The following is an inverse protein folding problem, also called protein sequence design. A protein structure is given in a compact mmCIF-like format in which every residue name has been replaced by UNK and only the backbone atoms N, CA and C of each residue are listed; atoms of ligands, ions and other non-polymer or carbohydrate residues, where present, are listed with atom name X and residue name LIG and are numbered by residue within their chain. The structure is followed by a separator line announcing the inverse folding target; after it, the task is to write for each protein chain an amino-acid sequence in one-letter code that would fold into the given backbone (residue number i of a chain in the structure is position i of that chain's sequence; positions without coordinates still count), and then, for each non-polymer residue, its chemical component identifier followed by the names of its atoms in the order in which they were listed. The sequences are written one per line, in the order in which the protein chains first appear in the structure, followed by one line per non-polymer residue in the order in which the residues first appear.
data_IF_169903674703
#
_entry.id   IF_169903674703
#
_cell.length_a   1.000
_cell.length_b   1.000
_cell.length_c   1.000
_cell.angle_alpha   90.00
_cell.angle_beta   90.00
_cell.angle_gamma   90.00
#
_symmetry.space_group_name_H-M   'P 1'
#
loop_
_entity.id
_entity.type
_entity.pdbx_description
1 polymer ?
#
# COMPACT_ATOMS: atom_id res chain seq x y z
N UNK A 1 11.36 7.33 -12.88
CA UNK A 1 10.05 7.58 -12.36
C UNK A 1 8.27 7.17 -13.36
N UNK A 2 8.30 5.76 -13.03
CA UNK A 2 7.38 5.10 -14.02
C UNK A 2 6.25 4.96 -12.99
N UNK A 3 5.71 5.43 -11.77
CA UNK A 3 5.49 5.48 -10.19
C UNK A 3 3.88 5.70 -10.39
N UNK A 4 3.02 5.38 -11.11
CA UNK A 4 1.54 5.27 -11.40
C UNK A 4 0.51 4.77 -11.92
N UNK A 5 1.23 4.44 -13.33
CA UNK A 5 0.83 2.77 -13.38
C UNK A 5 2.05 2.53 -14.54
N UNK A 6 1.77 1.12 -14.39
CA UNK A 6 3.08 0.46 -14.88
C UNK A 6 2.53 -0.31 -16.36
N UNK A 7 3.20 0.70 -17.53
CA UNK A 7 3.24 -0.21 -18.66
C UNK A 7 3.11 -1.60 -18.93
N UNK A 8 1.97 -2.38 -19.79
CA UNK A 8 1.77 -3.35 -19.54
C UNK A 8 3.47 -4.15 -20.04
N UNK A 9 4.13 -3.51 -20.83
CA UNK A 9 5.02 -3.69 -21.87
C UNK A 9 6.56 -3.92 -20.86
N UNK A 10 6.65 -3.57 -19.37
CA UNK A 10 7.75 -2.92 -18.80
C UNK A 10 7.98 -3.52 -17.11
N UNK A 11 7.18 -4.49 -16.69
CA UNK A 11 7.10 -5.14 -15.48
C UNK A 11 7.77 -6.22 -15.40
N UNK A 12 8.96 -6.89 -15.83
CA UNK A 12 9.53 -7.85 -15.84
C UNK A 12 9.32 -9.49 -16.85
N UNK A 13 8.25 -9.24 -18.04
CA UNK A 13 8.86 -9.48 -19.00
C UNK A 13 7.38 -8.94 -19.95
N UNK A 14 8.14 -9.11 -21.42
CA UNK A 14 6.60 -8.17 -22.11
C UNK A 14 5.77 -8.99 -22.48
N UNK A 15 4.74 -9.07 -21.46
CA UNK A 15 3.70 -9.43 -21.31
C UNK A 15 2.48 -9.94 -22.41
N UNK A 16 2.84 -8.83 -23.05
CA UNK A 16 2.52 -9.06 -24.27
C UNK A 16 3.50 -9.74 -25.51
N UNK A 17 3.11 -10.79 -26.03
CA UNK A 17 4.12 -11.46 -26.65
C UNK A 17 4.44 -10.74 -28.57
N UNK A 18 5.10 -10.88 -29.45
CA UNK A 18 5.47 -10.29 -30.73
C UNK A 18 4.49 -10.38 -31.29
N UNK A 19 2.53 -10.81 -31.01
CA UNK A 19 1.54 -11.01 -31.61
C UNK A 19 0.77 -9.66 -30.62
N UNK A 20 0.87 -9.13 -29.59
CA UNK A 20 -0.20 -8.50 -29.33
C UNK A 20 -0.88 -9.39 -28.37
N UNK A 21 -0.76 -10.27 -27.76
CA UNK A 21 -1.65 -11.29 -27.30
C UNK A 21 -1.22 -11.19 -25.95
N UNK A 22 -2.44 -11.36 -24.86
CA UNK A 22 -1.78 -10.72 -23.37
C UNK A 22 -1.47 -12.56 -22.55
N UNK A 23 -0.40 -13.33 -22.16
CA UNK A 23 -0.16 -14.00 -21.80
C UNK A 23 -0.38 -13.87 -20.22
N UNK A 24 -0.54 -15.22 -19.30
CA UNK A 24 -0.65 -15.91 -18.15
C UNK A 24 0.10 -14.77 -16.76
N UNK A 25 1.06 -13.91 -17.41
CA UNK A 25 1.79 -13.04 -17.14
C UNK A 25 1.84 -11.98 -17.01
N UNK A 26 0.40 -11.19 -17.35
CA UNK A 26 -0.29 -10.13 -17.59
C UNK A 26 -1.12 -9.97 -16.49
N UNK A 27 -1.83 -10.78 -15.78
CA UNK A 27 -2.30 -10.82 -14.64
C UNK A 27 -1.76 -10.07 -13.55
N UNK A 28 -0.11 -9.89 -13.11
CA UNK A 28 -0.01 -9.64 -12.25
C UNK A 28 0.15 -7.71 -12.13
N UNK A 29 0.75 -7.37 -13.43
CA UNK A 29 0.81 -6.24 -14.23
C UNK A 29 -0.63 -5.68 -13.48
N UNK A 30 -2.11 -6.11 -14.09
CA UNK A 30 -3.31 -5.47 -13.84
C UNK A 30 -3.40 -5.37 -12.15
N UNK A 31 -2.66 -6.59 -11.44
CA UNK A 31 -2.95 -6.09 -9.75
C UNK A 31 -2.24 -5.05 -9.42
N UNK A 32 -1.33 -5.05 -9.74
CA UNK A 32 0.00 -3.89 -9.06
C UNK A 32 -0.16 -2.67 -10.02
N UNK A 33 -0.98 -2.56 -10.81
CA UNK A 33 -2.01 -1.37 -11.55
C UNK A 33 -2.72 -0.75 -10.20
N UNK A 34 -3.87 -1.49 -10.17
CA UNK A 34 -4.69 -1.54 -9.32
C UNK A 34 -4.16 -1.30 -7.95
N UNK A 35 -3.25 -1.69 -7.42
CA UNK A 35 -2.78 -1.33 -6.06
C UNK A 35 -1.91 0.15 -5.71
N UNK A 36 -1.46 -0.13 -7.43
CA UNK A 36 -1.13 1.57 -7.45
C UNK A 36 -2.26 2.26 -6.99
N UNK A 37 -3.13 2.08 -8.17
CA UNK A 37 -4.23 3.42 -8.08
C UNK A 37 -5.09 3.44 -6.65
N UNK A 38 -5.12 1.86 -5.75
CA UNK A 38 -5.70 2.50 -4.59
C UNK A 38 -4.78 2.47 -3.69
N UNK A 39 -3.07 2.66 -3.30
CA UNK A 39 -2.50 3.29 -3.06
C UNK A 39 -2.41 4.84 -3.12
N UNK A 40 -2.33 5.37 -4.33
CA UNK A 40 -2.61 6.67 -3.96
C UNK A 40 -4.00 7.39 -3.66
N UNK A 41 -5.14 6.89 -3.73
CA UNK A 41 -6.09 7.09 -3.56
C UNK A 41 -6.17 6.65 -1.85
N UNK A 42 -5.58 5.77 -1.26
CA UNK A 42 -5.29 6.13 0.13
C UNK A 42 -4.67 6.62 0.88
N UNK A 43 -4.01 7.35 0.04
CA UNK A 43 -2.79 7.67 0.68
C UNK A 43 -3.84 9.76 0.88
N UNK A 44 -4.13 9.92 -0.58
CA UNK A 44 -5.13 10.98 -0.31
C UNK A 44 -6.01 11.39 0.82
N UNK A 45 -6.94 10.03 0.91
CA UNK A 45 -7.96 9.37 2.04
C UNK A 45 -7.51 9.91 3.45
N UNK A 46 -6.11 8.96 3.57
CA UNK A 46 -5.17 8.94 4.74
C UNK A 46 -5.08 10.59 5.51
N UNK A 47 -4.63 11.06 4.17
CA UNK A 47 -4.23 12.97 4.26
C UNK A 47 -5.75 14.01 5.39
N UNK A 48 -6.66 12.96 4.22
CA UNK A 48 -7.78 13.74 4.94
C UNK A 48 -8.20 13.47 6.56
N UNK A 49 -8.24 12.24 6.75
CA UNK A 49 -8.35 11.85 7.94
C UNK A 49 -8.05 11.87 9.40
N UNK A 50 -6.93 11.91 9.00
CA UNK A 50 -5.77 13.01 10.00
C UNK A 50 -5.52 14.36 10.09
N UNK A 51 -6.13 15.42 8.94
CA UNK A 51 -6.43 16.18 9.05
C UNK A 51 -7.78 16.35 10.38
N UNK A 52 -9.34 15.62 9.87
CA UNK A 52 -10.29 15.53 10.63
C UNK A 52 -10.20 15.10 11.90
N UNK A 53 -9.13 13.94 12.25
CA UNK A 53 -9.00 14.00 13.13
C UNK A 53 -8.14 14.86 14.30
N UNK A 54 -7.26 15.35 13.57
CA UNK A 54 -6.42 16.53 14.80
C UNK A 54 -7.42 17.17 14.74
N UNK A 55 -8.38 18.28 13.82
CA UNK A 55 -9.29 19.17 14.20
C UNK A 55 -9.89 18.60 15.58
N UNK A 56 -10.64 17.34 15.73
CA UNK A 56 -11.47 16.64 16.54
C UNK A 56 -10.74 16.63 17.64
N UNK A 57 -9.82 16.42 17.88
CA UNK A 57 -8.38 16.41 19.04
C UNK A 57 -8.47 17.93 20.08
N UNK A 58 -8.25 18.39 19.21
CA UNK A 58 -8.31 20.07 20.08
C UNK A 58 -9.30 20.62 20.06
N UNK A 59 -10.40 20.16 19.60
CA UNK A 59 -11.93 21.12 19.57
C UNK A 59 -12.36 20.24 21.17
N UNK A 60 -11.95 19.11 21.75
CA UNK A 60 -12.85 17.91 22.51
C UNK A 60 -12.52 18.73 24.03
N UNK A 61 -12.00 19.76 23.96
CA UNK A 61 -11.36 20.25 24.99
C UNK A 61 -12.65 20.97 26.51
N UNK A 62 -13.24 20.18 26.96
CA UNK A 62 -14.18 19.62 28.35
C UNK A 62 -14.90 18.76 28.31
N UNK A 63 -15.04 17.92 27.63
CA UNK A 63 -16.04 16.19 27.63
C UNK A 63 -15.42 14.93 28.00
N UNK A 64 -15.38 14.65 28.97
CA UNK A 64 -13.78 13.66 29.29
C UNK A 64 -14.82 12.47 28.27
N UNK A 65 -15.96 12.33 27.69
CA UNK A 65 -16.33 11.24 26.82
C UNK A 65 -15.80 11.23 25.44
N UNK A 66 -16.09 12.73 24.99
CA UNK A 66 -14.89 13.04 23.65
C UNK A 66 -13.51 12.88 23.86
N UNK A 67 -13.35 13.32 24.74
CA UNK A 67 -11.23 12.75 25.13
C UNK A 67 -11.23 11.38 25.32
N UNK A 68 -12.37 10.13 25.72
CA UNK A 68 -11.55 9.20 25.75
C UNK A 68 -11.82 8.50 24.59
N UNK A 69 -13.00 8.93 23.48
CA UNK A 69 -13.38 8.23 22.32
C UNK A 69 -11.84 9.26 21.01
N UNK A 70 -11.51 9.95 21.61
CA UNK A 70 -10.85 10.48 20.97
C UNK A 70 -9.44 9.86 21.03
N UNK A 71 -8.69 9.01 22.36
CA UNK A 71 -7.86 8.40 22.35
C UNK A 71 -8.27 7.20 22.07
N UNK A 72 -9.22 6.67 22.09
CA UNK A 72 -9.09 5.29 21.03
C UNK A 72 -8.84 5.69 19.99
N UNK A 73 -9.41 6.31 19.58
CA UNK A 73 -9.33 6.97 17.64
C UNK A 73 -7.65 6.87 17.72
N UNK A 74 -6.98 7.77 18.34
CA UNK A 74 -5.40 7.68 18.32
C UNK A 74 -4.68 6.58 18.31
N UNK A 75 -5.12 5.55 18.85
CA UNK A 75 -4.54 4.58 19.29
C UNK A 75 -4.96 3.64 17.96
N UNK A 76 -6.31 3.86 16.95
CA UNK A 76 -6.48 3.07 16.27
C UNK A 76 -5.74 3.59 14.68
N UNK A 77 -5.85 4.82 14.75
CA UNK A 77 -4.59 5.75 14.27
C UNK A 77 -3.21 4.75 14.31
N UNK A 78 -2.70 5.01 15.37
CA UNK A 78 -1.40 4.48 15.68
C UNK A 78 -1.31 2.65 15.06
N UNK A 79 -2.17 2.17 15.50
CA UNK A 79 -1.88 0.53 15.29
C UNK A 79 -1.90 0.37 13.81
N UNK A 80 -2.82 1.36 13.22
CA UNK A 80 -3.08 1.25 11.59
C UNK A 80 -1.83 1.31 10.68
N UNK A 81 -0.48 2.63 11.53
CA UNK A 81 0.42 2.85 10.54
C UNK A 81 1.19 1.70 11.51
N UNK A 82 1.60 1.14 12.36
CA UNK A 82 1.85 0.11 12.82
C UNK A 82 2.03 -1.04 12.25
N UNK A 83 0.84 -1.39 12.09
CA UNK A 83 0.56 -2.90 10.92
C UNK A 83 1.34 -2.33 9.76
N UNK A 84 1.15 -1.43 8.52
CA UNK A 84 1.98 -1.35 7.61
C UNK A 84 3.49 -1.68 8.07
N UNK A 85 4.07 -0.72 8.70
CA UNK A 85 5.31 -0.86 8.61
C UNK A 85 5.48 -2.07 9.25
N UNK A 86 5.24 -3.22 10.10
CA UNK A 86 5.42 -4.39 10.42
C UNK A 86 5.29 -5.13 8.91
N UNK A 87 4.51 -5.39 8.03
CA UNK A 87 4.43 -6.05 6.77
C UNK A 87 5.32 -5.85 5.68
N UNK A 88 5.86 -4.29 6.01
CA UNK A 88 6.97 -4.36 5.19
C UNK A 88 8.54 -4.75 6.10
N UNK A 89 8.39 -4.49 7.26
CA UNK A 89 9.53 -5.35 7.89
C UNK A 89 9.67 -6.85 7.77
N UNK A 90 8.48 -7.28 7.85
CA UNK A 90 8.25 -9.08 7.64
C UNK A 90 8.57 -9.52 6.29
N UNK A 91 8.66 -8.90 5.46
CA UNK A 91 8.36 -8.98 3.79
C UNK A 91 10.34 -8.84 3.30
N UNK A 92 10.43 -7.85 4.34
CA UNK A 92 12.12 -7.54 3.99
C UNK A 92 12.81 -8.84 4.25
N UNK A 93 12.43 -9.12 5.99
CA UNK A 93 12.91 -10.22 6.68
C UNK A 93 12.60 -11.73 6.13
N UNK A 94 11.69 -11.93 5.69
CA UNK A 94 11.33 -13.49 4.40
C UNK A 94 12.24 -13.14 2.95
N UNK A 95 12.47 -11.82 2.53
CA UNK A 95 13.38 -11.24 1.07
C UNK A 95 14.83 -11.82 1.85
N UNK A 96 15.25 -11.75 2.79
CA UNK A 96 17.05 -11.52 3.16
C UNK A 96 17.03 -13.14 3.92
N UNK A 97 16.06 -13.99 4.44
CA UNK A 97 16.46 -14.98 4.48
C UNK A 97 16.57 -16.52 3.60
N UNK A 98 15.50 -15.79 2.76
CA UNK A 98 15.09 -16.40 1.83
C UNK A 98 16.21 -16.11 0.15
N UNK A 99 16.75 -15.12 0.30
CA UNK A 99 17.45 -14.96 -0.65
C UNK A 99 16.82 -14.51 -1.73
N UNK A 100 15.69 -14.09 -2.33
CA UNK A 100 14.37 -13.92 -2.90
C UNK A 100 14.30 -12.49 -2.98
N UNK A 101 14.72 -11.65 -3.20
CA UNK A 101 14.22 -10.35 -3.54
C UNK A 101 13.07 -9.68 -4.20
N UNK A 102 12.32 -11.05 -5.30
CA UNK A 102 11.57 -10.29 -5.77
C UNK A 102 10.26 -10.56 -5.58
N UNK A 103 9.64 -11.29 -4.27
CA UNK A 103 8.64 -11.41 -3.86
C UNK A 103 7.92 -9.53 -3.41
N UNK A 104 9.06 -8.56 -2.95
CA UNK A 104 8.51 -7.51 -3.19
C UNK A 104 7.90 -6.81 -4.44
N UNK A 105 7.97 -7.60 -6.00
CA UNK A 105 7.57 -7.72 -6.86
C UNK A 105 6.25 -8.63 -7.00
N UNK A 106 4.71 -7.71 -7.64
CA UNK A 106 3.37 -8.84 -7.64
C UNK A 106 3.86 -9.24 -8.80
N UNK A 107 4.90 -10.67 -9.08
CA UNK A 107 4.81 -11.28 -10.50
C UNK A 107 5.61 -12.28 -10.53
N UNK A 108 4.79 -13.23 -11.16
CA UNK A 108 5.44 -14.89 -11.28
C UNK A 108 6.73 -14.76 -11.96
N UNK A 109 7.17 -13.75 -12.46
CA UNK A 109 8.39 -13.80 -13.13
C UNK A 109 9.51 -13.60 -12.04
N UNK A 110 9.62 -14.21 -11.49
CA UNK A 110 11.38 -14.49 -10.38
C UNK A 110 12.32 -15.64 -11.66
N UNK A 111 13.06 -14.93 -11.64
CA UNK A 111 14.09 -15.83 -12.38
C UNK A 111 14.65 -17.14 -11.59
#
# INVERSE_FOLDING_TARGET
MSGLFTNWNSSGANCLDVNDVATIDCIPVVFQNLISAALLFAGVVAFFLILHAGFKFVISSGDPKKVEDSRNTMIYAIVGLIIVLFAFLILNLIGFITGVTCIQNFGFSCP
#
